data_IF_559425412990
#
_entry.id   IF_559425412990
#
_cell.length_a   1.000
_cell.length_b   1.000
_cell.length_c   1.000
_cell.angle_alpha   90.00
_cell.angle_beta   90.00
_cell.angle_gamma   90.00
#
_symmetry.space_group_name_H-M   'P 1'
#
loop_
_entity.id
_entity.type
_entity.pdbx_description
1 polymer ?
#
# COMPACT_ATOMS: atom_id res chain seq x y z
N UNK A 1 -11.12 12.93 16.96
CA UNK A 1 -11.21 14.10 17.17
C UNK A 1 -9.81 14.65 17.77
N UNK A 2 -8.54 15.37 16.65
CA UNK A 2 -7.68 15.80 16.77
C UNK A 2 -6.49 15.22 17.31
N UNK A 3 -5.93 14.19 16.56
CA UNK A 3 -4.07 14.22 17.01
C UNK A 3 -4.06 15.36 16.30
N UNK A 4 -3.45 16.60 16.50
CA UNK A 4 -2.78 17.78 15.72
C UNK A 4 -1.22 17.41 15.71
N UNK A 5 -0.99 16.28 15.39
CA UNK A 5 -0.06 15.58 14.84
C UNK A 5 0.65 16.59 13.32
N UNK A 6 1.59 17.00 13.32
CA UNK A 6 2.15 17.20 11.65
C UNK A 6 2.39 16.30 10.56
N UNK A 7 0.87 16.25 9.76
CA UNK A 7 0.60 15.10 8.84
C UNK A 7 2.07 14.91 8.01
N UNK A 8 2.26 13.80 7.67
CA UNK A 8 3.27 13.25 6.49
C UNK A 8 2.75 13.94 5.17
N UNK A 9 4.32 13.84 4.67
CA UNK A 9 4.23 14.37 3.03
C UNK A 9 5.21 13.63 2.09
N UNK A 10 4.15 12.66 0.87
CA UNK A 10 5.09 11.90 0.38
C UNK A 10 5.99 12.48 -0.48
N UNK A 11 7.37 11.93 -0.94
CA UNK A 11 8.35 12.73 -2.03
C UNK A 11 7.41 13.30 -2.90
N UNK A 12 6.45 13.48 -3.52
CA UNK A 12 6.10 14.23 -4.45
C UNK A 12 5.06 14.97 -4.26
N UNK A 13 4.96 15.43 -3.03
CA UNK A 13 4.05 16.62 -1.90
C UNK A 13 4.46 17.85 -2.82
N UNK A 14 5.52 18.59 -3.27
CA UNK A 14 5.77 19.39 -3.88
C UNK A 14 5.10 19.45 -5.35
N UNK A 15 5.06 18.56 -6.43
CA UNK A 15 4.63 18.36 -7.37
C UNK A 15 3.02 18.42 -7.38
N UNK A 16 2.55 17.97 -6.10
CA UNK A 16 1.07 17.77 -6.24
C UNK A 16 0.59 19.50 -5.94
N UNK A 17 1.24 20.24 -5.32
CA UNK A 17 1.04 21.53 -4.61
C UNK A 17 1.11 22.17 -6.42
N UNK A 18 2.06 22.28 -6.95
CA UNK A 18 2.43 22.58 -8.43
C UNK A 18 1.45 22.38 -9.24
N UNK A 19 1.03 20.94 -9.55
CA UNK A 19 0.01 20.93 -10.04
C UNK A 19 -1.84 21.00 -9.60
N UNK A 20 -2.06 22.27 -8.41
CA UNK A 20 -2.74 22.57 -8.09
C UNK A 20 -3.87 21.37 -7.18
N UNK A 21 -3.26 20.00 -6.70
CA UNK A 21 -4.24 19.24 -6.05
C UNK A 21 -4.55 20.21 -4.85
N UNK A 22 -5.86 19.35 -4.85
CA UNK A 22 -7.04 19.59 -3.05
C UNK A 22 -5.86 18.21 -2.11
N UNK A 23 -5.51 18.80 -1.64
CA UNK A 23 -4.57 17.86 -0.38
C UNK A 23 -5.53 17.75 0.65
N UNK A 24 -5.72 16.52 1.02
CA UNK A 24 -6.30 16.49 2.44
C UNK A 24 -5.83 15.34 3.09
N UNK A 25 -5.92 15.05 4.90
CA UNK A 25 -5.57 14.71 5.44
C UNK A 25 -5.98 13.19 5.37
N UNK A 26 -4.77 11.91 5.07
CA UNK A 26 -5.53 10.74 4.87
C UNK A 26 -4.64 9.77 5.31
N UNK A 27 -4.63 9.30 6.38
CA UNK A 27 -4.02 7.83 6.92
C UNK A 27 -2.89 8.53 7.54
N UNK A 28 -2.88 9.60 7.93
CA UNK A 28 -1.72 10.48 8.84
C UNK A 28 -0.56 11.34 7.49
N UNK A 29 -1.79 11.36 6.78
CA UNK A 29 -0.73 11.71 5.18
C UNK A 29 -1.49 12.93 4.67
N UNK A 30 -0.52 14.01 4.22
CA UNK A 30 -1.48 15.16 3.26
C UNK A 30 -1.55 14.24 1.62
N UNK A 31 -2.20 13.83 1.64
CA UNK A 31 -2.68 13.41 0.02
C UNK A 31 -3.56 13.80 -0.84
N UNK A 32 -3.26 14.03 -2.30
CA UNK A 32 -4.02 15.14 -3.54
C UNK A 32 -5.37 13.55 -3.41
N UNK A 33 -6.58 14.44 -3.47
CA UNK A 33 -7.74 14.19 -3.67
C UNK A 33 -8.39 14.62 -4.47
N UNK A 34 -7.94 15.47 -5.47
CA UNK A 34 -8.80 15.83 -6.93
C UNK A 34 -7.21 16.74 -7.44
N UNK A 35 -7.48 16.84 -8.77
CA UNK A 35 -6.42 18.31 -9.43
C UNK A 35 -7.50 18.58 -10.21
N UNK A 36 -8.31 17.93 -10.89
CA UNK A 36 -9.07 18.63 -12.28
C UNK A 36 -10.59 18.33 -12.09
N UNK A 37 -10.61 17.49 -11.16
CA UNK A 37 -12.17 17.04 -11.02
C UNK A 37 -12.44 15.26 -10.65
N UNK A 38 -12.89 15.02 -9.55
CA UNK A 38 -13.39 13.57 -9.40
C UNK A 38 -13.69 12.64 -10.71
N UNK A 39 -14.48 13.31 -11.38
CA UNK A 39 -15.45 12.48 -12.62
C UNK A 39 -14.69 12.43 -13.31
N UNK A 40 -13.82 13.71 -13.78
CA UNK A 40 -13.09 14.02 -14.91
C UNK A 40 -11.49 12.87 -14.74
N UNK A 41 -10.96 12.63 -13.89
CA UNK A 41 -10.01 11.43 -13.16
C UNK A 41 -10.40 10.55 -13.54
N UNK A 42 -11.46 9.93 -12.69
CA UNK A 42 -12.13 8.72 -12.98
C UNK A 42 -12.14 8.34 -14.09
N UNK A 43 -12.95 8.78 -14.99
CA UNK A 43 -12.83 9.14 -16.51
C UNK A 43 -11.98 8.76 -17.05
N UNK A 44 -10.47 9.22 -17.45
CA UNK A 44 -9.68 9.62 -17.50
C UNK A 44 -8.86 8.40 -17.34
N UNK A 45 -8.82 7.69 -16.45
CA UNK A 45 -8.23 5.97 -15.61
C UNK A 45 -8.76 5.10 -16.66
N UNK A 46 -10.36 5.36 -17.05
CA UNK A 46 -11.12 4.50 -17.47
C UNK A 46 -10.75 4.08 -18.91
N UNK A 47 -10.81 5.21 -19.93
CA UNK A 47 -10.70 6.07 -21.51
C UNK A 47 -9.43 5.95 -21.39
N UNK A 48 -8.47 6.14 -21.03
CA UNK A 48 -7.08 6.48 -21.17
C UNK A 48 -5.60 6.32 -19.88
N UNK A 49 -5.48 7.17 -19.28
CA UNK A 49 -4.64 6.73 -18.50
C UNK A 49 -4.87 7.51 -17.12
N UNK A 50 -4.32 7.32 -16.11
CA UNK A 50 -4.30 7.92 -14.62
C UNK A 50 -2.87 7.28 -13.79
N UNK A 51 -2.33 8.66 -13.31
CA UNK A 51 -1.02 8.71 -12.26
C UNK A 51 -1.46 8.72 -11.28
N UNK A 52 -1.44 8.22 -10.00
CA UNK A 52 -1.29 7.77 -8.44
C UNK A 52 0.04 7.86 -7.78
N UNK A 53 -0.35 8.88 -7.18
CA UNK A 53 0.82 8.80 -5.90
C UNK A 53 -0.01 8.07 -4.49
N UNK A 54 0.80 6.52 -4.76
CA UNK A 54 0.67 5.80 -3.62
C UNK A 54 1.53 5.56 -2.24
N UNK A 55 2.74 6.59 -2.43
CA UNK A 55 3.87 6.31 -1.67
C UNK A 55 3.40 6.47 -0.43
N UNK A 56 2.16 6.69 -0.03
CA UNK A 56 1.80 6.38 1.60
C UNK A 56 2.16 5.13 2.08
N UNK A 57 1.38 4.01 1.15
CA UNK A 57 1.50 2.86 1.57
C UNK A 57 3.02 2.18 2.40
N UNK A 58 2.79 1.42 3.06
CA UNK A 58 3.91 0.87 3.36
C UNK A 58 4.41 -0.45 2.94
N UNK A 59 5.66 -0.61 2.67
CA UNK A 59 6.50 -1.81 2.02
C UNK A 59 7.82 -1.98 3.28
N UNK A 60 7.36 -3.13 3.40
CA UNK A 60 8.28 -4.11 3.94
C UNK A 60 8.69 -5.45 3.24
N UNK A 61 10.62 -5.41 3.14
CA UNK A 61 10.83 -6.34 2.97
C UNK A 61 11.36 -7.61 3.90
N UNK A 62 10.64 -9.01 3.50
CA UNK A 62 11.03 -10.09 4.14
C UNK A 62 11.93 -11.27 3.56
N UNK A 63 13.15 -11.42 4.21
CA UNK A 63 14.09 -11.79 2.79
C UNK A 63 14.89 -12.87 4.17
N UNK A 64 15.60 -14.26 3.66
CA UNK A 64 16.20 -15.34 3.71
C UNK A 64 15.38 -16.78 4.00
N UNK A 65 16.38 -17.99 4.21
CA UNK A 65 15.29 -19.17 3.76
C UNK A 65 14.48 -19.34 4.62
N UNK A 66 13.86 -18.65 5.97
CA UNK A 66 12.48 -18.80 6.56
C UNK A 66 11.70 -18.03 5.66
N UNK A 67 11.38 -16.90 5.02
CA UNK A 67 10.95 -16.08 4.74
C UNK A 67 9.60 -16.31 3.74
N UNK A 68 9.42 -17.47 3.41
CA UNK A 68 8.33 -18.08 2.67
C UNK A 68 7.38 -19.07 4.07
N UNK A 69 7.82 -19.33 4.66
CA UNK A 69 7.45 -20.02 5.81
C UNK A 69 6.84 -19.15 6.75
N UNK A 70 7.62 -17.96 7.15
CA UNK A 70 6.90 -17.12 8.11
C UNK A 70 6.00 -16.30 7.15
N UNK A 71 5.33 -15.83 5.88
CA UNK A 71 4.56 -15.44 4.98
C UNK A 71 3.26 -16.32 4.99
N UNK A 72 3.87 -17.93 5.18
CA UNK A 72 2.64 -18.69 5.32
C UNK A 72 2.33 -19.16 5.98
N UNK A 73 2.82 -18.49 7.21
CA UNK A 73 1.87 -19.01 8.32
C UNK A 73 1.23 -17.56 9.25
N UNK A 74 1.41 -16.46 8.09
CA UNK A 74 1.17 -15.06 8.59
C UNK A 74 -0.02 -14.92 7.86
N UNK A 75 -0.04 -15.49 6.97
CA UNK A 75 -1.48 -15.44 6.02
C UNK A 75 -2.01 -16.25 5.20
N UNK A 76 -3.61 -16.19 4.94
CA UNK A 76 -4.11 -17.53 4.52
C UNK A 76 -4.22 -17.85 3.05
N UNK A 77 -3.72 -17.29 2.36
CA UNK A 77 -3.37 -17.22 0.76
C UNK A 77 -1.78 -18.25 0.50
N UNK A 78 -1.61 -19.19 0.17
CA UNK A 78 -0.69 -20.00 -0.40
C UNK A 78 0.84 -19.39 -0.53
N UNK A 79 1.27 -18.65 -0.39
CA UNK A 79 3.17 -18.48 -0.36
C UNK A 79 3.51 -18.98 -1.39
N UNK A 80 3.66 -20.68 -1.12
CA UNK A 80 4.66 -21.43 -1.50
C UNK A 80 4.39 -21.64 -3.07
N UNK A 81 3.21 -21.40 -4.00
CA UNK A 81 2.57 -20.95 -5.15
C UNK A 81 3.17 -19.71 -6.09
N UNK A 82 3.34 -19.05 -4.92
CA UNK A 82 3.69 -17.62 -5.66
C UNK A 82 5.19 -17.66 -5.87
N UNK A 83 6.08 -17.25 -7.21
CA UNK A 83 6.95 -17.25 -7.71
C UNK A 83 7.44 -16.23 -8.75
N UNK A 84 8.96 -16.32 -8.68
CA UNK A 84 9.90 -14.69 -8.39
C UNK A 84 8.88 -14.14 -9.95
N UNK A 85 8.96 -12.68 -9.57
CA UNK A 85 8.28 -11.51 -10.58
C UNK A 85 6.93 -11.95 -10.08
N UNK A 86 6.07 -12.89 -9.39
CA UNK A 86 4.80 -12.78 -9.22
C UNK A 86 4.27 -11.72 -8.46
N UNK A 87 3.13 -11.54 -7.69
CA UNK A 87 2.29 -10.92 -6.84
C UNK A 87 1.07 -11.73 -6.39
N UNK A 88 0.87 -11.60 -5.23
CA UNK A 88 -0.98 -11.80 -4.97
C UNK A 88 -1.27 -11.16 -3.83
N UNK A 89 -2.71 -10.77 -3.78
CA UNK A 89 -3.28 -10.51 -2.88
C UNK A 89 -3.20 -11.38 -1.64
N UNK A 90 -3.35 -10.62 -0.08
CA UNK A 90 -3.64 -11.97 0.99
C UNK A 90 -4.17 -11.05 1.94
N UNK A 91 -4.55 -11.40 2.77
CA UNK A 91 -5.12 -10.78 4.14
C UNK A 91 -4.08 -11.12 5.31
N UNK A 92 -4.14 -10.48 6.32
CA UNK A 92 -3.47 -9.84 7.92
C UNK A 92 -4.70 -10.58 8.10
N UNK A 93 -4.43 -11.77 9.10
CA UNK A 93 -5.85 -11.91 10.13
C UNK A 93 -5.13 -11.69 11.67
N UNK A 94 -5.96 -11.70 12.72
CA UNK A 94 -6.04 -11.91 13.96
C UNK A 94 -5.79 -13.69 14.11
N UNK A 95 -5.89 -13.58 15.58
CA UNK A 95 -5.84 -14.96 15.92
C UNK A 95 -7.24 -15.89 15.91
N UNK A 96 -8.34 -15.25 15.79
CA UNK A 96 -9.66 -15.60 15.36
C UNK A 96 -10.12 -15.72 14.20
N UNK A 97 -9.15 -14.99 13.22
CA UNK A 97 -9.33 -15.36 11.92
C UNK A 97 -10.23 -14.05 11.28
N UNK A 98 -10.29 -12.78 12.03
CA UNK A 98 -10.64 -11.82 11.70
C UNK A 98 -9.85 -10.44 10.92
N UNK A 99 -9.70 -10.12 10.09
CA UNK A 99 -9.48 -9.01 9.14
C UNK A 99 -8.24 -8.02 9.78
N UNK A 100 -7.08 -7.97 9.88
CA UNK A 100 -5.65 -6.76 10.21
C UNK A 100 -6.10 -5.61 9.26
N UNK A 101 -5.73 -6.41 8.34
CA UNK A 101 -5.09 -5.68 6.96
C UNK A 101 -5.04 -6.55 5.40
N UNK A 102 -5.72 -5.67 4.92
CA UNK A 102 -5.22 -6.55 3.43
C UNK A 102 -3.98 -6.16 2.60
N UNK A 103 -2.92 -7.15 1.86
CA UNK A 103 -1.55 -7.10 1.92
C UNK A 103 -1.39 -7.69 0.19
N UNK A 104 -0.28 -7.11 -0.10
CA UNK A 104 -0.09 -7.47 -1.65
C UNK A 104 1.47 -8.31 -1.53
N UNK A 105 1.89 -9.63 -1.57
CA UNK A 105 2.75 -10.06 -1.37
C UNK A 105 3.20 -10.15 -2.62
N UNK A 106 4.98 -9.63 -3.34
CA UNK A 106 5.68 -9.77 -3.78
C UNK A 106 6.82 -10.48 -3.95
N UNK A 107 7.41 -11.83 -4.87
CA UNK A 107 8.32 -12.52 -4.49
C UNK A 107 9.16 -11.79 -5.65
N UNK A 108 10.05 -11.12 -4.86
CA UNK A 108 11.54 -10.76 -5.47
C UNK A 108 12.57 -11.35 -6.38
N UNK A 109 12.65 -12.42 -5.44
CA UNK A 109 13.52 -13.53 -5.49
C UNK A 109 13.23 -14.90 -5.07
N UNK A 110 14.49 -15.91 -4.84
CA UNK A 110 14.16 -17.28 -4.39
C UNK A 110 13.69 -17.09 -2.98
N UNK A 111 14.33 -16.41 -2.26
CA UNK A 111 14.23 -16.05 -0.63
C UNK A 111 14.02 -14.32 -0.49
N UNK A 112 13.06 -13.51 -1.31
CA UNK A 112 13.16 -12.26 -1.44
C UNK A 112 11.19 -11.76 -1.56
N UNK A 113 11.27 -11.03 -0.75
CA UNK A 113 9.78 -10.80 -0.61
C UNK A 113 9.79 -9.50 -0.40
N UNK A 114 8.77 -8.48 -1.09
CA UNK A 114 8.04 -7.16 -0.53
C UNK A 114 6.61 -7.44 -0.21
N UNK A 115 6.62 -7.01 1.02
CA UNK A 115 4.94 -6.61 1.15
C UNK A 115 4.42 -5.59 1.51
N UNK A 116 2.95 -5.12 0.63
CA UNK A 116 2.78 -3.80 0.61
C UNK A 116 1.48 -3.49 1.68
N UNK A 117 1.41 -2.92 2.35
CA UNK A 117 0.56 -2.96 3.49
C UNK A 117 -0.01 -1.45 3.19
N UNK A 118 -1.22 -1.07 3.71
CA UNK A 118 -2.07 -0.06 3.83
C UNK A 118 -2.03 1.30 4.29
N UNK A 119 -1.76 2.44 4.17
CA UNK A 119 -1.07 3.71 5.08
C UNK A 119 -1.00 3.66 6.64
N UNK A 120 -2.51 3.24 6.61
CA UNK A 120 -2.73 3.35 8.60
C UNK A 120 -2.42 2.54 9.13
N UNK A 121 -2.18 1.21 8.88
CA UNK A 121 -1.73 0.20 9.57
C UNK A 121 -0.12 -0.07 9.98
N UNK A 122 0.35 0.57 8.93
CA UNK A 122 1.94 0.13 8.88
C UNK A 122 2.84 0.39 10.36
N UNK A 123 2.47 0.75 11.07
CA UNK A 123 3.27 0.88 12.50
C UNK A 123 2.37 -0.61 13.66
N UNK A 124 1.53 -0.78 12.46
CA UNK A 124 0.79 -2.26 13.65
C UNK A 124 0.61 -3.46 13.13
N UNK A 125 1.34 -3.28 11.94
CA UNK A 125 1.51 -4.38 11.06
C UNK A 125 3.07 -5.02 11.42
#
# INVERSE_FOLDING_TARGET
MTERGELRRTPLYECHREAGARLVPFAGWEMPVQYSGVIAEHRAVRTAAGLFDVSHMGEFRVAGSGAEAFLQGLTPNDVSKLTPGRAHYSALLTEQGTYVDDLLIYRRGQDEFLVVVNAANVDGD
#
